data_IF_006116531696
#
_entry.id   IF_006116531696
#
_cell.length_a   1.000
_cell.length_b   1.000
_cell.length_c   1.000
_cell.angle_alpha   90.00
_cell.angle_beta   90.00
_cell.angle_gamma   90.00
#
_symmetry.space_group_name_H-M   'P 1'
#
loop_
_entity.id
_entity.type
_entity.pdbx_description
1 polymer ?
#
# COMPACT_ATOMS: atom_id res chain seq x y z
N UNK A 1 -7.12 -24.41 -17.15
CA UNK A 1 -8.62 -23.51 -16.65
C UNK A 1 -8.51 -23.39 -15.09
N UNK A 2 -8.50 -21.51 -14.82
CA UNK A 2 -8.71 -20.96 -13.33
C UNK A 2 -9.86 -20.39 -13.19
N UNK A 3 -10.36 -20.77 -12.24
CA UNK A 3 -11.10 -19.48 -11.63
C UNK A 3 -11.06 -17.88 -11.26
N UNK A 4 -12.01 -17.32 -11.17
CA UNK A 4 -11.49 -15.92 -11.16
C UNK A 4 -11.68 -16.23 -9.25
N UNK A 5 -10.59 -15.36 -9.13
CA UNK A 5 -10.11 -15.65 -7.50
C UNK A 5 -11.47 -14.49 -6.84
N UNK A 6 -12.60 -14.01 -7.38
CA UNK A 6 -13.05 -13.11 -6.93
C UNK A 6 -14.32 -12.91 -7.05
N UNK A 7 -14.90 -13.76 -7.84
CA UNK A 7 -16.80 -14.16 -8.43
C UNK A 7 -16.57 -15.98 -8.76
N UNK A 8 -15.46 -16.91 -8.94
CA UNK A 8 -15.62 -17.72 -8.86
C UNK A 8 -15.59 -18.09 -10.56
N UNK A 9 -16.36 -17.54 -11.05
CA UNK A 9 -16.30 -17.93 -12.81
C UNK A 9 -14.79 -18.40 -13.51
N UNK A 10 -15.13 -19.25 -14.39
CA UNK A 10 -14.21 -19.20 -14.99
C UNK A 10 -13.38 -18.53 -15.98
N UNK A 11 -12.39 -18.31 -16.21
CA UNK A 11 -11.42 -17.25 -16.40
C UNK A 11 -10.72 -17.98 -17.80
N UNK A 12 -11.13 -17.42 -19.42
CA UNK A 12 -10.59 -18.22 -20.56
C UNK A 12 -9.72 -16.97 -20.34
N UNK A 13 -7.91 -17.20 -21.17
CA UNK A 13 -7.27 -16.38 -22.04
C UNK A 13 -7.46 -16.81 -23.23
N UNK A 14 -7.51 -15.34 -24.03
CA UNK A 14 -8.05 -14.63 -25.00
C UNK A 14 -6.78 -14.76 -26.19
N UNK A 15 -6.66 -16.12 -26.80
CA UNK A 15 -5.48 -16.26 -27.61
C UNK A 15 -6.01 -15.00 -28.68
N UNK A 16 -5.34 -14.24 -28.74
CA UNK A 16 -5.36 -13.10 -30.35
C UNK A 16 -4.13 -12.80 -31.12
N UNK A 17 -4.00 -12.95 -31.79
CA UNK A 17 -2.87 -13.17 -32.73
C UNK A 17 -2.09 -11.64 -32.57
N UNK A 18 -2.57 -10.10 -31.19
CA UNK A 18 -2.14 -9.48 -30.67
C UNK A 18 -1.27 -9.99 -29.73
N UNK A 19 -1.58 -10.86 -28.80
CA UNK A 19 -0.79 -11.34 -27.85
C UNK A 19 0.65 -12.64 -28.72
N UNK A 20 0.03 -13.00 -29.55
CA UNK A 20 1.18 -13.73 -29.94
C UNK A 20 2.01 -13.08 -30.81
N UNK A 21 1.92 -12.36 -31.17
CA UNK A 21 2.91 -11.35 -31.66
C UNK A 21 3.37 -10.32 -31.06
N UNK A 22 3.13 -10.47 -29.81
CA UNK A 22 3.59 -9.69 -28.75
C UNK A 22 5.28 -10.82 -27.88
N UNK A 23 4.65 -11.78 -28.00
CA UNK A 23 5.90 -12.02 -27.10
C UNK A 23 5.99 -12.56 -25.97
N UNK A 24 4.94 -11.51 -24.97
CA UNK A 24 4.74 -11.67 -23.91
C UNK A 24 4.76 -13.00 -23.51
N UNK A 25 5.02 -13.49 -21.70
CA UNK A 25 5.35 -14.57 -21.43
C UNK A 25 3.26 -14.94 -20.79
N UNK A 26 3.12 -16.44 -21.25
CA UNK A 26 1.84 -16.81 -21.30
C UNK A 26 1.31 -16.71 -19.66
N UNK A 27 0.62 -15.47 -19.20
CA UNK A 27 -0.19 -15.48 -18.52
C UNK A 27 -1.73 -15.63 -17.78
N UNK A 28 -2.21 -16.35 -17.08
CA UNK A 28 -3.48 -16.83 -17.04
C UNK A 28 -3.78 -15.55 -15.96
N UNK A 29 -4.60 -14.48 -16.31
CA UNK A 29 -5.11 -13.61 -15.34
C UNK A 29 -6.03 -14.40 -14.27
N UNK A 30 -5.85 -14.25 -12.53
CA UNK A 30 -6.49 -14.88 -11.88
C UNK A 30 -7.76 -14.36 -11.57
N UNK A 31 -8.19 -13.23 -12.60
CA UNK A 31 -9.31 -11.98 -12.25
C UNK A 31 -9.72 -12.31 -13.50
N UNK A 32 -11.02 -12.42 -13.83
CA UNK A 32 -11.76 -12.03 -15.17
C UNK A 32 -11.86 -10.48 -15.12
N UNK A 33 -12.26 -10.17 -16.32
CA UNK A 33 -12.33 -8.97 -16.69
C UNK A 33 -13.52 -7.91 -16.39
N UNK A 34 -14.57 -8.45 -15.97
CA UNK A 34 -15.85 -7.52 -15.23
C UNK A 34 -15.54 -7.34 -14.03
N UNK A 35 -14.49 -8.43 -13.46
CA UNK A 35 -14.26 -8.36 -11.57
C UNK A 35 -12.67 -7.24 -11.42
N UNK A 36 -12.32 -7.43 -12.75
CA UNK A 36 -11.03 -6.27 -12.26
C UNK A 36 -11.45 -4.75 -12.99
N UNK A 37 -12.63 -4.69 -13.89
CA UNK A 37 -13.46 -3.29 -14.16
C UNK A 37 -13.90 -2.97 -13.05
N UNK A 38 -14.53 -3.92 -12.22
CA UNK A 38 -15.48 -3.21 -11.04
C UNK A 38 -14.42 -2.87 -9.93
N UNK A 39 -12.74 -2.31 -10.36
CA UNK A 39 -12.04 -1.71 -9.27
C UNK A 39 -12.06 -0.43 -9.85
N UNK A 40 -12.21 0.76 -9.18
CA UNK A 40 -12.00 2.78 -9.85
C UNK A 40 -10.52 2.69 -9.54
N UNK A 41 -10.02 2.74 -10.84
CA UNK A 41 -8.64 3.47 -10.75
C UNK A 41 -8.26 4.87 -10.59
N UNK A 42 -7.27 5.46 -10.04
CA UNK A 42 -6.12 6.38 -9.39
C UNK A 42 -5.40 6.93 -10.51
N UNK A 43 -5.69 7.94 -11.56
CA UNK A 43 -4.83 8.30 -12.20
C UNK A 43 -4.26 9.62 -12.06
N UNK A 44 -3.32 9.80 -12.13
CA UNK A 44 -1.81 11.10 -11.66
C UNK A 44 -3.22 12.36 -11.94
N UNK A 45 -3.39 12.34 -13.44
CA UNK A 45 -4.54 13.68 -13.32
C UNK A 45 -5.56 13.86 -12.64
N UNK A 46 -6.28 13.14 -12.01
CA UNK A 46 -7.23 13.19 -11.18
C UNK A 46 -7.19 13.01 -9.78
N UNK A 47 -5.69 12.85 -9.02
CA UNK A 47 -5.66 12.70 -7.89
C UNK A 47 -5.02 13.87 -7.19
N UNK A 48 -4.98 13.40 -5.20
CA UNK A 48 -4.63 14.67 -4.70
C UNK A 48 -2.97 14.49 -4.79
N UNK A 49 -2.15 15.52 -4.95
CA UNK A 49 -0.85 15.61 -4.57
C UNK A 49 -0.09 15.44 -3.66
N UNK A 50 -1.17 15.40 -2.28
CA UNK A 50 0.08 14.44 -1.22
C UNK A 50 -0.58 13.50 -0.67
N UNK A 51 -2.18 12.67 -0.53
CA UNK A 51 -2.11 12.03 -0.56
C UNK A 51 -2.74 10.69 -1.12
N UNK A 52 -3.10 11.02 -2.76
CA UNK A 52 -3.59 10.51 -3.79
C UNK A 52 -4.45 10.19 -3.55
N UNK A 53 -6.13 11.07 -3.04
CA UNK A 53 -7.33 10.96 -3.44
C UNK A 53 -7.84 11.29 -4.52
N UNK A 54 -8.34 10.44 -5.26
CA UNK A 54 -9.26 10.59 -6.06
C UNK A 54 -10.24 11.98 -6.25
N UNK A 55 -9.77 12.91 -7.08
CA UNK A 55 -10.45 13.98 -7.24
C UNK A 55 -10.64 14.45 -8.65
N UNK A 56 -11.77 15.64 -9.19
CA UNK A 56 -11.66 16.07 -10.14
C UNK A 56 -10.90 16.58 -10.92
N UNK A 57 -9.65 17.35 -9.86
CA UNK A 57 -8.66 18.15 -10.37
C UNK A 57 -7.45 17.59 -9.74
N UNK A 58 -6.40 18.43 -10.34
CA UNK A 58 -4.97 17.48 -9.62
C UNK A 58 -4.77 18.65 -8.29
N UNK A 59 -5.09 19.02 -7.33
CA UNK A 59 -5.02 19.67 -6.12
C UNK A 59 -5.69 19.06 -5.05
N UNK A 60 -4.82 20.08 -4.16
CA UNK A 60 -4.49 19.36 -2.97
C UNK A 60 -5.72 19.25 -1.98
N UNK A 61 -5.92 18.11 -1.15
CA UNK A 61 -7.42 17.69 -0.98
C UNK A 61 -7.37 18.05 0.92
N UNK A 62 -8.89 18.34 1.21
CA UNK A 62 -8.65 18.93 2.51
C UNK A 62 -8.19 18.44 4.09
N UNK A 63 -8.02 17.19 3.64
CA UNK A 63 -7.01 16.43 4.90
C UNK A 63 -5.59 16.68 4.44
N UNK A 64 -5.37 16.99 3.23
CA UNK A 64 -3.49 17.09 3.02
C UNK A 64 -3.39 18.47 3.45
N UNK A 65 -4.45 19.39 3.38
CA UNK A 65 -4.60 20.56 3.69
C UNK A 65 -4.40 20.98 5.33
N UNK A 66 -5.02 20.18 6.12
CA UNK A 66 -4.60 19.95 7.37
C UNK A 66 -3.60 19.31 7.80
N UNK A 67 -3.36 18.23 7.16
CA UNK A 67 -2.35 17.97 7.59
C UNK A 67 -0.79 18.56 7.70
N UNK A 68 -0.68 19.61 6.33
CA UNK A 68 0.32 20.61 5.81
C UNK A 68 0.40 21.73 6.97
N UNK A 69 -0.70 21.92 7.99
CA UNK A 69 -0.92 22.67 9.12
C UNK A 69 -0.44 22.26 10.45
N UNK A 70 0.02 21.34 10.62
CA UNK A 70 0.42 20.61 11.25
C UNK A 70 1.92 19.42 11.70
N UNK A 71 2.31 19.28 10.48
CA UNK A 71 3.62 18.60 10.02
C UNK A 71 4.47 20.41 9.97
N UNK A 72 6.04 19.95 10.16
CA UNK A 72 7.01 20.80 9.69
C UNK A 72 7.65 20.28 8.56
N UNK A 73 8.27 21.02 7.54
CA UNK A 73 8.57 20.64 6.24
C UNK A 73 6.80 19.80 5.17
N UNK A 74 7.85 19.10 4.58
CA UNK A 74 7.08 18.99 2.88
C UNK A 74 5.52 17.98 3.35
N UNK A 75 4.97 18.07 2.78
CA UNK A 75 3.52 16.94 2.86
C UNK A 75 4.01 15.20 2.12
N UNK A 76 3.76 13.83 2.88
CA UNK A 76 4.16 12.83 2.39
C UNK A 76 3.51 12.86 0.94
N UNK A 77 4.53 12.71 -0.18
CA UNK A 77 3.75 12.45 -1.41
C UNK A 77 3.99 10.62 -1.55
N UNK A 78 2.20 10.27 -1.53
CA UNK A 78 1.40 9.19 -1.56
C UNK A 78 0.81 9.20 -3.04
N UNK A 79 1.52 8.12 -3.50
CA UNK A 79 0.60 7.24 -4.76
C UNK A 79 -0.41 6.56 -4.38
N UNK A 80 -1.72 6.69 -4.73
CA UNK A 80 -2.92 5.63 -4.34
C UNK A 80 -3.14 4.81 -5.90
N UNK A 81 -2.99 3.42 -5.76
CA UNK A 81 -4.08 2.78 -7.63
C UNK A 81 -5.27 2.90 -7.42
N UNK A 82 -5.68 2.71 -6.41
CA UNK A 82 -7.53 2.43 -6.41
C UNK A 82 -8.10 3.17 -5.23
N UNK A 83 -9.62 3.79 -5.86
CA UNK A 83 -10.11 4.20 -4.86
C UNK A 83 -10.28 3.05 -3.85
N UNK A 84 -10.68 3.43 -2.48
CA UNK A 84 -11.57 2.65 -1.61
C UNK A 84 -12.90 3.20 -1.33
N UNK A 85 -13.26 2.41 -2.20
CA UNK A 85 -14.93 1.90 -2.69
C UNK A 85 -15.49 1.35 -1.17
N UNK A 86 -17.20 1.98 -1.69
CA UNK A 86 -17.96 1.35 -0.52
C UNK A 86 -18.33 -0.59 -0.88
N UNK A 87 -17.64 -0.43 -2.51
CA UNK A 87 -18.34 -1.87 -2.50
C UNK A 87 -17.14 -3.41 -2.79
N UNK A 88 -16.21 -2.97 -4.21
CA UNK A 88 -15.24 -3.64 -4.93
C UNK A 88 -13.99 -3.55 -4.09
N UNK A 89 -13.79 -2.57 -3.68
CA UNK A 89 -12.29 -2.25 -2.90
C UNK A 89 -12.46 -2.79 -1.37
N UNK A 90 -13.76 -2.43 -0.56
CA UNK A 90 -13.79 -2.91 0.48
C UNK A 90 -13.88 -4.24 0.64
N UNK A 91 -15.02 -4.94 -0.50
CA UNK A 91 -14.66 -6.51 0.06
C UNK A 91 -13.88 -7.12 -0.26
N UNK A 92 -12.49 -6.78 -1.51
CA UNK A 92 -11.31 -7.06 -1.35
C UNK A 92 -10.79 -7.49 -0.44
N UNK A 93 -10.71 -5.70 0.34
CA UNK A 93 -9.82 -5.06 1.61
C UNK A 93 -10.05 -6.28 2.82
N UNK A 94 -11.44 -6.61 2.77
CA UNK A 94 -12.16 -7.10 4.17
C UNK A 94 -11.45 -8.74 3.67
N UNK A 95 -11.93 -10.00 2.62
CA UNK A 95 -11.42 -10.80 2.30
C UNK A 95 -9.72 -11.06 2.83
N UNK A 96 -9.20 -10.36 1.84
CA UNK A 96 -7.38 -10.42 2.08
C UNK A 96 -6.96 -9.63 3.72
N UNK A 97 -7.56 -8.64 3.88
CA UNK A 97 -6.78 -8.27 5.53
C UNK A 97 -7.77 -9.12 6.56
N UNK A 98 -8.46 -9.10 6.67
CA UNK A 98 -9.18 -9.53 7.88
C UNK A 98 -9.99 -11.09 8.29
N UNK A 99 -10.85 -11.21 6.57
CA UNK A 99 -10.54 -13.25 6.75
C UNK A 99 -9.38 -13.86 5.95
N UNK A 100 -8.31 -12.86 5.85
CA UNK A 100 -6.79 -13.85 5.67
C UNK A 100 -6.79 -14.49 4.28
N UNK A 101 -7.48 -14.30 3.53
CA UNK A 101 -7.37 -15.14 1.93
C UNK A 101 -6.24 -14.82 1.23
N UNK A 102 -4.94 -15.32 1.69
CA UNK A 102 -3.85 -15.05 1.33
C UNK A 102 -3.52 -15.00 -0.35
N UNK A 103 -4.54 -15.68 -1.06
CA UNK A 103 -4.05 -15.88 -2.18
C UNK A 103 -4.97 -14.21 -3.02
N UNK A 104 -5.81 -13.74 -2.38
CA UNK A 104 -6.34 -12.41 -3.46
C UNK A 104 -5.04 -11.31 -3.70
N UNK A 105 -3.93 -12.11 -2.91
CA UNK A 105 -2.91 -10.99 -3.12
C UNK A 105 -2.58 -10.83 -4.83
N UNK A 106 -2.61 -11.79 -5.63
CA UNK A 106 -2.52 -12.11 -6.89
C UNK A 106 -3.60 -11.65 -7.72
N UNK A 107 -4.17 -10.71 -7.11
CA UNK A 107 -5.23 -9.84 -8.02
C UNK A 107 -4.38 -8.64 -8.27
N UNK A 108 -3.89 -7.97 -7.32
CA UNK A 108 -3.10 -6.59 -7.57
C UNK A 108 -1.40 -6.24 -7.72
N UNK A 109 -1.11 -7.64 -6.96
CA UNK A 109 0.44 -7.85 -7.45
C UNK A 109 1.35 -7.46 -8.05
N UNK A 110 0.69 -8.16 -9.32
CA UNK A 110 1.62 -7.37 -10.72
C UNK A 110 1.60 -6.70 -11.28
N UNK A 111 0.44 -5.41 -11.02
CA UNK A 111 0.13 -4.35 -11.04
C UNK A 111 0.66 -3.33 -9.92
N UNK A 112 0.98 -4.00 -8.75
CA UNK A 112 1.41 -2.96 -8.05
C UNK A 112 2.94 -2.78 -8.34
N UNK A 113 3.06 -4.32 -8.21
CA UNK A 113 4.83 -4.43 -8.28
C UNK A 113 5.50 -3.55 -9.95
N UNK A 114 4.76 -3.76 -10.91
CA UNK A 114 4.85 -2.93 -12.12
C UNK A 114 4.41 -1.52 -11.74
N UNK A 115 3.65 -0.98 -11.07
CA UNK A 115 3.90 0.44 -11.07
C UNK A 115 5.45 0.60 -9.95
N UNK A 116 5.53 0.31 -9.15
CA UNK A 116 6.89 0.19 -8.62
C UNK A 116 8.08 0.55 -9.43
N UNK A 117 8.36 -0.66 -10.37
CA UNK A 117 9.60 -1.00 -11.08
C UNK A 117 9.46 0.03 -11.96
N UNK A 118 8.02 0.88 -12.58
CA UNK A 118 8.32 1.88 -13.53
C UNK A 118 8.78 3.03 -13.04
N UNK A 119 8.08 3.03 -11.74
CA UNK A 119 8.57 4.98 -11.22
C UNK A 119 9.15 4.74 -10.59
N UNK A 120 9.51 4.05 -9.55
CA UNK A 120 11.33 3.91 -8.75
C UNK A 120 12.27 3.05 -9.38
N UNK A 121 13.16 3.19 -9.31
CA UNK A 121 14.80 2.37 -9.64
C UNK A 121 15.23 1.86 -8.27
N UNK A 122 16.04 1.09 -8.46
CA UNK A 122 17.32 0.67 -7.30
C UNK A 122 17.52 1.76 -6.46
N UNK A 123 17.52 2.39 -6.66
CA UNK A 123 18.29 3.62 -5.40
C UNK A 123 17.48 3.86 -4.06
N UNK A 124 15.78 3.51 -4.58
CA UNK A 124 14.80 3.55 -3.57
C UNK A 124 14.82 2.06 -2.51
N UNK A 125 15.11 2.51 -1.42
CA UNK A 125 14.83 1.59 -0.38
C UNK A 125 13.35 1.06 0.13
N UNK A 126 12.78 -0.01 -0.60
CA UNK A 126 11.06 -0.29 -0.08
C UNK A 126 11.00 -0.81 0.95
N UNK A 127 10.34 0.05 1.75
CA UNK A 127 10.25 -0.30 3.42
C UNK A 127 8.89 -0.37 3.14
N UNK A 128 8.07 -1.97 3.80
CA UNK A 128 6.76 -2.14 4.25
C UNK A 128 6.95 -1.39 5.31
N UNK A 129 5.54 -1.29 5.31
CA UNK A 129 5.02 -1.11 6.50
C UNK A 129 4.64 -2.11 7.97
N UNK A 130 5.67 -2.36 8.67
CA UNK A 130 5.20 -3.20 9.48
C UNK A 130 3.72 -3.46 10.51
N UNK A 131 3.40 -5.02 10.48
CA UNK A 131 2.28 -5.05 11.69
C UNK A 131 2.97 -5.70 12.74
N UNK A 132 1.80 -5.62 14.03
CA UNK A 132 2.39 -5.99 15.46
C UNK A 132 2.29 -7.46 15.38
N UNK A 133 2.38 -8.70 16.31
CA UNK A 133 2.78 -9.41 16.26
C UNK A 133 1.02 -10.28 16.41
N UNK A 134 0.52 -9.56 17.48
CA UNK A 134 -0.88 -10.24 17.22
C UNK A 134 -1.53 -10.19 15.82
N UNK A 135 -1.33 -9.22 15.14
CA UNK A 135 -1.94 -9.48 13.51
C UNK A 135 -1.09 -10.55 13.07
N UNK A 136 0.16 -10.51 13.08
CA UNK A 136 1.06 -11.60 12.43
C UNK A 136 0.22 -12.90 12.51
N UNK A 137 -0.28 -13.14 14.49
CA UNK A 137 -0.78 -14.40 14.44
C UNK A 137 -2.03 -14.53 13.91
N UNK A 138 -2.77 -13.51 14.06
CA UNK A 138 -4.32 -13.55 13.77
C UNK A 138 -4.39 -14.02 12.15
N UNK A 139 -3.44 -13.09 11.43
CA UNK A 139 -3.74 -13.43 10.13
C UNK A 139 -2.95 -13.97 9.12
N UNK A 140 -1.80 -14.40 9.71
CA UNK A 140 -0.61 -15.28 9.14
C UNK A 140 0.52 -14.49 8.28
N UNK A 141 0.34 -13.44 8.21
CA UNK A 141 0.82 -12.45 7.08
C UNK A 141 1.12 -11.10 6.94
N UNK A 142 1.97 -10.41 6.60
CA UNK A 142 1.64 -9.12 5.72
C UNK A 142 0.84 -8.48 4.76
N UNK A 143 -0.42 -8.01 5.02
CA UNK A 143 -0.55 -7.73 3.72
C UNK A 143 0.29 -7.20 2.35
N UNK A 144 1.15 -5.78 2.70
CA UNK A 144 1.79 -5.30 1.64
C UNK A 144 2.62 -5.82 1.31
N UNK A 145 3.58 -7.14 1.93
CA UNK A 145 4.65 -7.80 1.89
C UNK A 145 4.20 -8.89 0.95
N UNK A 146 2.81 -9.89 1.17
CA UNK A 146 2.27 -10.29 -0.09
C UNK A 146 1.90 -9.70 -1.49
N UNK A 147 1.19 -8.52 -1.60
CA UNK A 147 1.45 -7.82 -2.49
C UNK A 147 3.06 -7.30 -3.20
N UNK A 148 4.14 -7.81 -2.65
CA UNK A 148 5.30 -7.13 -3.16
C UNK A 148 6.43 -8.25 -3.10
N UNK A 149 6.48 -9.26 -3.36
CA UNK A 149 7.16 -10.78 -2.99
C UNK A 149 8.39 -10.66 -4.47
N UNK A 150 8.16 -9.79 -4.64
CA UNK A 150 9.40 -10.06 -5.65
C UNK A 150 10.18 -8.50 -5.83
N UNK A 151 9.80 -7.44 -4.88
CA UNK A 151 10.37 -6.45 -4.40
C UNK A 151 11.73 -6.74 -4.16
N UNK A 152 12.85 -6.12 -3.50
CA UNK A 152 13.94 -6.26 -2.50
C UNK A 152 13.35 -5.52 -1.37
N UNK A 153 12.89 -5.92 -0.48
CA UNK A 153 12.15 -5.20 0.87
C UNK A 153 13.27 -5.15 1.93
N UNK A 154 13.46 -3.74 2.47
CA UNK A 154 14.10 -3.46 3.54
C UNK A 154 13.50 -3.16 4.68
N UNK A 155 13.62 -4.21 5.64
CA UNK A 155 12.40 -3.75 6.85
C UNK A 155 13.74 -3.23 8.19
N UNK A 156 14.01 -1.83 7.77
CA UNK A 156 13.96 -0.69 8.66
C UNK A 156 13.30 -0.24 10.03
N UNK A 157 12.11 -0.65 10.13
CA UNK A 157 11.48 -0.22 11.06
C UNK A 157 10.75 -1.27 10.91
N UNK A 158 10.18 -1.30 12.95
CA UNK A 158 9.22 -2.35 13.21
C UNK A 158 8.32 -1.77 14.26
N UNK A 159 7.30 -2.68 14.35
CA UNK A 159 6.50 -2.13 15.61
C UNK A 159 7.27 -1.99 17.41
N UNK A 160 6.88 -1.14 17.52
CA UNK A 160 6.95 -1.12 18.87
C UNK A 160 6.49 -2.11 19.95
N UNK A 161 6.82 -2.94 20.80
CA UNK A 161 6.00 -3.87 21.60
C UNK A 161 5.09 -3.15 22.80
N UNK A 162 3.60 -3.62 22.46
CA UNK A 162 2.55 -2.94 23.43
C UNK A 162 3.11 -3.60 24.83
N UNK A 163 3.70 -2.92 25.46
CA UNK A 163 3.73 -2.87 26.63
C UNK A 163 2.06 -2.08 26.84
N UNK A 164 1.49 -3.52 27.76
CA UNK A 164 -0.27 -3.31 28.57
C UNK A 164 -1.05 -3.63 26.99
N UNK A 165 -1.76 -4.48 27.50
CA UNK A 165 -3.09 -4.68 26.57
C UNK A 165 -3.93 -3.71 26.84
N UNK A 166 -4.54 -3.10 25.58
CA UNK A 166 -5.17 -2.55 25.60
C UNK A 166 -5.72 -2.43 23.80
N UNK A 167 -6.81 -3.37 23.41
CA UNK A 167 -7.55 -3.61 21.60
C UNK A 167 -7.65 -2.11 21.49
N UNK A 168 -6.52 -1.80 20.19
CA UNK A 168 -6.86 -0.64 19.36
C UNK A 168 -7.83 -0.76 18.10
N UNK A 169 -8.70 -1.40 18.40
CA UNK A 169 -9.58 -1.74 17.06
C UNK A 169 -10.91 -1.20 17.11
N UNK A 170 -11.31 -0.18 18.35
CA UNK A 170 -11.87 0.95 18.60
C UNK A 170 -12.03 2.46 18.09
N UNK A 171 -10.90 2.99 17.53
CA UNK A 171 -10.32 4.09 17.87
C UNK A 171 -11.08 4.85 16.77
N UNK A 172 -11.94 5.92 17.33
CA UNK A 172 -12.41 6.85 16.00
C UNK A 172 -11.46 7.64 15.55
N UNK A 173 -11.72 8.37 14.52
CA UNK A 173 -10.39 9.19 12.98
C UNK A 173 -10.10 10.06 14.02
N UNK A 174 -10.62 10.72 15.66
CA UNK A 174 -9.56 11.48 16.44
C UNK A 174 -9.35 10.48 17.36
N UNK A 175 -9.23 9.94 17.84
CA UNK A 175 -8.01 9.47 18.95
C UNK A 175 -6.77 8.55 18.19
N UNK A 176 -7.03 8.04 16.39
CA UNK A 176 -5.94 7.90 15.13
C UNK A 176 -4.99 9.31 15.73
N UNK A 177 -4.96 10.47 15.87
CA UNK A 177 -4.52 11.66 15.44
C UNK A 177 -3.74 11.82 17.09
N UNK A 178 -3.64 11.39 18.09
CA UNK A 178 -2.77 11.47 19.24
C UNK A 178 -2.14 9.88 19.12
N UNK A 179 -1.69 9.33 18.68
CA UNK A 179 -1.10 8.14 18.91
C UNK A 179 0.61 8.21 19.43
N UNK A 180 0.94 8.05 20.03
CA UNK A 180 2.87 8.25 20.42
C UNK A 180 2.73 7.18 18.83
N UNK A 181 4.43 7.74 18.88
CA UNK A 181 5.02 7.08 17.74
C UNK A 181 5.34 5.27 17.89
N UNK A 182 4.60 4.48 16.89
CA UNK A 182 4.26 3.26 16.63
C UNK A 182 5.41 2.51 16.62
N UNK A 183 6.56 2.85 16.02
CA UNK A 183 7.23 2.30 15.11
C UNK A 183 8.68 2.72 16.21
N UNK A 184 9.65 1.62 15.84
CA UNK A 184 11.38 1.95 16.20
C UNK A 184 12.11 1.38 14.84
N UNK A 185 13.14 1.89 15.02
CA UNK A 185 14.09 1.70 13.92
C UNK A 185 14.73 0.15 14.26
N UNK A 186 15.20 -0.62 13.50
CA UNK A 186 15.73 -2.04 13.28
C UNK A 186 16.99 -2.07 13.69
N UNK A 187 17.74 -2.57 13.98
CA UNK A 187 19.54 -2.25 13.84
C UNK A 187 20.00 -2.23 12.42
N UNK A 188 19.45 -1.92 11.46
CA UNK A 188 19.97 -1.69 10.20
C UNK A 188 19.90 -0.05 9.64
N UNK A 189 20.64 0.59 10.56
CA UNK A 189 20.26 2.23 10.85
C UNK A 189 21.71 2.47 10.08
N UNK A 190 22.14 2.07 9.49
CA UNK A 190 22.91 2.72 8.58
C UNK A 190 22.99 2.79 7.28
N UNK A 191 21.76 2.00 6.73
CA UNK A 191 21.38 1.75 5.27
C UNK A 191 20.29 2.87 5.34
N UNK A 192 19.80 4.06 6.67
CA UNK A 192 19.10 5.16 6.30
C UNK A 192 19.61 6.45 5.67
N UNK A 193 21.34 6.31 5.99
CA UNK A 193 22.15 7.53 5.82
C UNK A 193 21.91 8.16 4.81
N UNK A 194 21.12 9.17 4.44
CA UNK A 194 20.71 9.82 2.18
C UNK A 194 19.82 9.01 1.48
N UNK A 195 18.99 8.19 2.57
CA UNK A 195 18.14 7.09 1.53
C UNK A 195 17.25 7.81 0.68
N UNK A 196 16.68 7.65 -0.47
CA UNK A 196 15.23 7.69 -0.62
C UNK A 196 15.04 6.50 -0.22
N UNK A 197 13.55 6.78 -0.18
CA UNK A 197 12.90 5.53 0.72
C UNK A 197 11.25 5.52 -0.23
N UNK A 198 10.90 4.69 -0.45
CA UNK A 198 9.59 4.30 -0.57
C UNK A 198 9.18 3.50 0.77
N UNK A 199 7.97 3.89 1.19
CA UNK A 199 6.86 3.14 1.88
C UNK A 199 6.26 2.76 1.70
N UNK A 200 5.65 1.45 1.45
CA UNK A 200 4.53 0.42 1.06
C UNK A 200 3.40 0.03 2.42
N UNK A 201 2.74 -0.12 1.58
CA UNK A 201 1.55 0.13 2.72
C UNK A 201 0.19 -0.38 1.99
N UNK A 202 -0.91 -1.08 2.65
CA UNK A 202 -2.07 -1.32 1.47
C UNK A 202 -3.23 -0.86 1.26
N UNK A 203 -4.00 0.35 2.25
CA UNK A 203 -4.78 1.52 2.64
C UNK A 203 -4.07 2.40 3.30
N UNK A 204 -4.22 3.61 2.72
CA UNK A 204 -4.35 5.31 3.20
C UNK A 204 -5.42 5.66 3.92
N UNK A 205 -5.94 5.70 5.04
CA UNK A 205 -6.65 5.77 5.86
C UNK A 205 -6.34 7.61 5.86
N UNK A 206 -6.59 8.20 7.10
CA UNK A 206 -5.84 9.48 7.60
C UNK A 206 -4.25 9.87 7.26
N UNK A 207 -3.79 8.85 7.22
CA UNK A 207 -1.85 8.63 7.05
C UNK A 207 -1.06 9.03 8.00
N UNK A 208 -1.95 8.89 8.86
CA UNK A 208 -0.86 8.94 10.31
C UNK A 208 -0.24 7.67 10.68
N UNK A 209 -0.11 6.58 9.92
CA UNK A 209 0.78 5.13 10.05
C UNK A 209 1.89 5.63 9.27
N UNK A 210 1.70 5.97 8.20
CA UNK A 210 3.12 6.35 6.89
C UNK A 210 3.60 8.02 7.47
N UNK A 211 3.05 9.01 7.92
CA UNK A 211 3.61 10.12 8.58
C UNK A 211 4.39 9.77 9.86
N UNK A 212 3.88 8.64 11.12
CA UNK A 212 4.97 8.16 12.04
C UNK A 212 6.10 7.39 11.37
N UNK A 213 5.97 6.21 10.55
CA UNK A 213 7.07 5.92 9.79
C UNK A 213 7.88 7.38 8.64
N UNK A 214 7.70 7.69 8.17
CA UNK A 214 8.03 9.00 7.61
C UNK A 214 8.99 9.84 8.89
N UNK A 215 8.08 10.45 9.46
CA UNK A 215 9.25 10.97 10.54
C UNK A 215 9.98 10.45 11.43
N UNK A 216 9.96 8.91 11.81
CA UNK A 216 10.95 8.56 12.26
C UNK A 216 12.30 8.06 11.55
N UNK A 217 11.82 7.71 9.91
CA UNK A 217 12.82 7.43 9.19
C UNK A 217 13.98 9.14 8.72
N UNK A 218 13.13 10.02 8.73
CA UNK A 218 13.60 11.19 8.90
C UNK A 218 14.37 11.59 9.76
N UNK A 219 14.06 11.18 11.03
CA UNK A 219 14.89 11.91 12.04
C UNK A 219 16.58 10.38 12.16
N UNK A 220 16.44 10.00 11.65
CA UNK A 220 17.46 8.66 11.60
C UNK A 220 18.46 9.05 10.14
N UNK A 221 18.25 10.02 9.62
CA UNK A 221 18.88 10.50 8.11
C UNK A 221 18.57 9.97 7.08
N UNK A 222 17.70 9.85 7.00
CA UNK A 222 16.75 9.57 5.31
C UNK A 222 16.38 11.09 4.82
N UNK A 223 16.83 11.30 3.13
CA UNK A 223 17.02 12.20 2.60
C UNK A 223 15.66 12.44 2.18
N UNK A 224 14.69 11.33 1.51
CA UNK A 224 14.06 11.81 0.42
C UNK A 224 12.83 9.92 1.46
N UNK A 225 11.33 10.68 1.80
CA UNK A 225 10.17 9.65 1.84
C UNK A 225 8.83 9.71 1.33
N UNK A 226 8.63 8.92 0.29
CA UNK A 226 7.81 8.90 -0.20
C UNK A 226 6.81 7.38 0.45
N UNK A 227 6.01 7.37 -0.29
CA UNK A 227 5.08 6.69 -0.18
C UNK A 227 3.81 5.96 -1.06
N UNK A 228 3.79 4.41 -1.55
CA UNK A 228 2.78 3.81 -2.12
C UNK A 228 1.65 3.14 -1.56
N UNK A 229 0.24 3.23 -1.85
CA UNK A 229 -0.60 2.52 -1.16
C UNK A 229 -1.73 1.56 -2.30
N UNK A 230 -2.02 0.45 -1.84
CA UNK A 230 -2.94 0.11 -3.17
C UNK A 230 -4.27 0.69 -3.46
N UNK A 231 -4.68 1.24 -1.78
CA UNK A 231 -6.12 2.06 -2.08
C UNK A 231 -6.13 3.21 -1.10
N UNK A 232 -7.06 4.08 -1.73
CA UNK A 232 -7.21 5.65 -0.89
C UNK A 232 -8.66 6.13 -1.01
#
# INVERSE_FOLDING_TARGET
MSNCLLCQNKVYFDFNLKWLMSFQKYSISKVCSRCNDSFEEIKASNCCLGCGRKQNQQMMCLDCRQWKKRITGELLDNKALYVYDQTAMRSFIEKYKFLGDYRLRLVFQNKFEKFISINYDKDWLYVPIPIDEETMQIRGFNQIEGLTTNIPLTRVISMREKRGRIKQSHKNKKERMLTKQPFKISEQISQLKKAKILLLDDIYTTGRTLYHARNLLMQHGAETVKSITLCR
#
